data_IF_489461540195
#
_entry.id   IF_489461540195
#
_cell.length_a   1.000
_cell.length_b   1.000
_cell.length_c   1.000
_cell.angle_alpha   90.00
_cell.angle_beta   90.00
_cell.angle_gamma   90.00
#
_symmetry.space_group_name_H-M   'P 1'
#
loop_
_entity.id
_entity.type
_entity.pdbx_description
1 polymer ?
#
# COMPACT_ATOMS: atom_id res chain seq x y z
N UNK A 1 -16.75 -14.58 63.31
CA UNK A 1 -16.26 -13.33 62.93
C UNK A 1 -16.76 -12.54 61.82
N UNK A 2 -17.19 -13.02 60.74
CA UNK A 2 -17.59 -12.72 59.51
C UNK A 2 -18.65 -11.40 59.43
N UNK A 3 -19.74 -11.65 60.29
CA UNK A 3 -21.10 -11.19 59.96
C UNK A 3 -20.80 -9.53 60.25
N UNK A 4 -19.96 -9.06 61.76
CA UNK A 4 -20.20 -7.37 62.09
C UNK A 4 -19.49 -6.95 60.68
N UNK A 5 -18.20 -7.14 60.09
CA UNK A 5 -17.44 -6.86 59.00
C UNK A 5 -18.54 -7.00 57.89
N UNK A 6 -19.38 -7.71 57.50
CA UNK A 6 -19.87 -7.70 56.40
C UNK A 6 -21.16 -6.60 56.33
N UNK A 7 -21.85 -6.48 57.77
CA UNK A 7 -22.69 -5.30 58.52
C UNK A 7 -22.17 -4.13 58.23
N UNK A 8 -21.10 -3.84 58.55
CA UNK A 8 -20.10 -2.47 58.73
C UNK A 8 -20.04 -1.78 57.54
N UNK A 9 -19.84 -2.82 56.45
CA UNK A 9 -19.24 -2.35 54.88
C UNK A 9 -20.51 -2.05 54.30
N UNK A 10 -21.33 -2.95 54.55
CA UNK A 10 -23.12 -2.59 54.25
C UNK A 10 -23.12 -1.79 54.50
N UNK A 11 -23.50 -0.91 55.70
CA UNK A 11 -24.40 0.61 56.45
C UNK A 11 -23.35 1.32 55.87
N UNK A 12 -22.04 1.47 55.59
CA UNK A 12 -21.28 2.39 54.81
C UNK A 12 -21.46 2.53 53.29
N UNK A 13 -21.74 1.57 52.93
CA UNK A 13 -21.85 1.50 51.09
C UNK A 13 -23.51 2.07 51.02
N UNK A 14 -24.48 2.12 52.04
CA UNK A 14 -25.46 2.08 51.82
C UNK A 14 -26.02 3.91 52.29
N UNK A 15 -25.39 4.28 53.22
CA UNK A 15 -24.93 5.44 53.71
C UNK A 15 -24.35 6.90 52.38
N UNK A 16 -23.65 6.18 51.57
CA UNK A 16 -22.85 6.84 50.68
C UNK A 16 -23.02 6.36 49.29
N UNK A 17 -24.44 6.05 49.02
CA UNK A 17 -24.93 5.21 47.93
C UNK A 17 -24.46 6.49 46.99
N UNK A 18 -24.99 7.83 46.88
CA UNK A 18 -25.21 8.41 46.06
C UNK A 18 -23.78 8.93 45.44
N UNK A 19 -23.13 9.35 46.79
CA UNK A 19 -21.75 9.38 46.23
C UNK A 19 -20.76 7.96 45.37
N UNK A 20 -21.03 6.76 45.84
CA UNK A 20 -20.85 5.59 45.19
C UNK A 20 -21.01 6.03 43.69
N UNK A 21 -22.22 6.14 43.38
CA UNK A 21 -23.15 6.18 41.85
C UNK A 21 -22.49 7.18 41.13
N UNK A 22 -22.13 8.59 41.70
CA UNK A 22 -21.58 9.66 41.08
C UNK A 22 -20.19 9.53 40.71
N UNK A 23 -19.44 8.83 42.14
CA UNK A 23 -18.24 8.22 41.51
C UNK A 23 -18.13 7.43 40.29
N UNK A 24 -18.86 6.03 40.09
CA UNK A 24 -18.95 5.13 39.29
C UNK A 24 -19.24 5.80 37.69
N UNK A 25 -20.25 6.94 37.55
CA UNK A 25 -20.61 7.64 36.89
C UNK A 25 -20.29 8.76 36.07
N UNK A 26 -19.04 9.36 37.29
CA UNK A 26 -17.91 9.99 36.86
C UNK A 26 -16.59 9.25 35.72
N UNK A 27 -16.40 7.81 36.72
CA UNK A 27 -15.38 7.09 35.86
C UNK A 27 -15.82 6.50 34.56
N UNK A 28 -17.09 6.02 33.88
CA UNK A 28 -17.84 5.91 33.28
C UNK A 28 -17.39 6.52 32.28
N UNK A 29 -17.87 7.82 32.56
CA UNK A 29 -18.18 8.93 31.37
C UNK A 29 -16.61 9.54 31.09
N UNK A 30 -15.30 9.16 31.92
CA UNK A 30 -14.13 9.44 32.07
C UNK A 30 -13.46 8.04 30.51
N UNK A 31 -14.14 6.81 31.03
CA UNK A 31 -13.72 5.90 30.38
C UNK A 31 -14.35 5.86 28.74
N UNK A 32 -15.99 6.78 28.70
CA UNK A 32 -16.03 7.03 27.47
C UNK A 32 -15.62 7.83 26.56
N UNK A 33 -15.22 8.73 27.30
CA UNK A 33 -14.03 9.68 26.12
C UNK A 33 -12.75 9.59 25.95
N UNK A 34 -12.67 8.41 26.46
CA UNK A 34 -10.87 7.89 26.28
C UNK A 34 -11.74 6.58 25.11
N UNK A 35 -12.57 5.82 25.11
CA UNK A 35 -13.18 5.01 24.32
C UNK A 35 -13.63 5.44 23.01
N UNK A 36 -14.01 6.74 22.69
CA UNK A 36 -14.32 7.78 21.97
C UNK A 36 -12.80 7.97 20.87
N UNK A 37 -11.63 7.97 21.61
CA UNK A 37 -10.66 8.80 21.32
C UNK A 37 -10.09 7.37 20.66
N UNK A 38 -10.28 6.28 20.47
CA UNK A 38 -9.56 5.06 20.23
C UNK A 38 -9.70 4.75 18.58
N UNK A 39 -8.59 4.87 18.10
CA UNK A 39 -8.20 4.90 16.45
C UNK A 39 -8.29 3.22 16.24
N UNK A 40 -9.08 3.10 15.68
CA UNK A 40 -8.60 1.45 14.59
C UNK A 40 -7.49 1.27 13.78
N UNK A 41 -6.34 0.87 14.63
CA UNK A 41 -4.92 0.68 13.85
C UNK A 41 -5.15 -0.51 13.07
N UNK A 42 -5.44 -1.16 11.86
CA UNK A 42 -5.34 -2.31 11.21
C UNK A 42 -4.08 -2.04 10.59
N UNK A 43 -2.99 -3.03 11.33
CA UNK A 43 -1.80 -3.07 10.78
C UNK A 43 -1.80 -4.48 10.79
N UNK A 44 -1.53 -4.99 9.19
CA UNK A 44 -0.99 -5.99 9.61
C UNK A 44 -0.35 -6.79 10.23
N UNK A 45 1.23 -5.92 10.13
CA UNK A 45 1.97 -6.52 10.80
C UNK A 45 2.16 -6.77 12.59
N UNK A 46 0.80 -5.91 13.02
CA UNK A 46 0.46 -6.28 14.30
C UNK A 46 -0.58 -8.02 14.73
N UNK A 47 -0.50 -8.48 13.83
CA UNK A 47 -0.92 -9.54 13.84
C UNK A 47 0.14 -11.09 13.10
N UNK A 48 1.33 -10.07 13.03
CA UNK A 48 3.03 -11.07 12.78
C UNK A 48 3.21 -11.63 14.21
N UNK A 49 3.76 -12.60 14.64
CA UNK A 49 4.45 -12.72 15.41
C UNK A 49 5.99 -12.64 15.53
N UNK A 50 5.89 -11.18 16.47
CA UNK A 50 7.46 -10.33 17.00
C UNK A 50 8.16 -10.85 17.18
N UNK A 51 8.00 -12.29 17.80
CA UNK A 51 9.29 -13.46 18.68
C UNK A 51 9.78 -13.63 17.67
N UNK A 52 9.20 -14.97 16.32
CA UNK A 52 10.11 -15.42 15.87
C UNK A 52 11.09 -15.00 14.87
N UNK A 53 12.38 -15.35 14.98
CA UNK A 53 13.27 -14.91 14.16
C UNK A 53 13.70 -14.12 13.10
N UNK A 54 12.77 -14.91 12.07
CA UNK A 54 12.43 -14.47 11.05
C UNK A 54 11.57 -13.15 10.54
N UNK A 55 10.73 -12.58 11.31
CA UNK A 55 9.72 -11.80 11.85
C UNK A 55 11.31 -10.24 12.40
N UNK A 56 11.85 -11.10 13.07
CA UNK A 56 12.99 -10.06 13.76
C UNK A 56 13.79 -9.35 12.51
N UNK A 57 14.26 -10.59 11.80
CA UNK A 57 15.01 -10.04 10.38
C UNK A 57 14.26 -9.42 9.14
N UNK A 58 12.77 -9.47 8.78
CA UNK A 58 11.84 -8.83 8.28
C UNK A 58 12.11 -7.53 8.93
N UNK A 59 11.63 -7.40 10.18
CA UNK A 59 11.95 -5.87 10.70
C UNK A 59 13.09 -4.93 10.21
N UNK A 60 14.33 -5.48 10.69
CA UNK A 60 15.53 -5.36 10.70
C UNK A 60 16.08 -4.60 9.40
N UNK A 61 15.42 -5.71 8.02
CA UNK A 61 15.69 -5.48 7.05
C UNK A 61 14.59 -4.48 6.07
N UNK A 62 13.64 -4.02 6.69
CA UNK A 62 12.04 -3.67 5.67
C UNK A 62 12.60 -2.43 5.23
N UNK A 63 13.44 -1.49 5.23
CA UNK A 63 13.79 -0.48 4.75
C UNK A 63 14.65 -0.47 3.78
N UNK A 64 15.20 -1.57 3.61
CA UNK A 64 16.67 -2.04 2.76
C UNK A 64 15.74 -3.05 1.59
N UNK A 65 14.79 -3.94 2.10
CA UNK A 65 14.55 -4.18 0.88
C UNK A 65 13.32 -3.62 0.29
N UNK A 66 12.69 -4.02 -0.95
CA UNK A 66 11.13 -3.53 -1.70
C UNK A 66 10.40 -3.91 -0.67
N UNK A 67 9.55 -3.27 -0.16
CA UNK A 67 8.62 -3.67 1.15
C UNK A 67 7.35 -3.86 0.36
N UNK A 68 6.34 -4.41 1.34
CA UNK A 68 5.15 -5.24 0.83
C UNK A 68 4.10 -4.20 0.23
N UNK A 69 4.46 -2.84 0.33
CA UNK A 69 3.33 -2.21 -0.28
C UNK A 69 3.58 -1.61 -1.46
N UNK A 70 2.66 -2.47 -2.37
CA UNK A 70 2.83 -2.40 -3.48
C UNK A 70 1.06 -1.46 -4.17
N UNK A 71 1.07 -0.53 -5.05
CA UNK A 71 0.37 -0.23 -5.40
C UNK A 71 0.31 -0.46 -7.23
N UNK A 72 -1.22 -0.59 -7.59
CA UNK A 72 -1.36 -0.88 -8.86
C UNK A 72 -2.26 0.19 -9.76
N UNK A 73 -1.35 0.44 -10.84
CA UNK A 73 -1.97 1.54 -11.21
C UNK A 73 -3.13 1.10 -12.59
N UNK A 74 -4.12 1.35 -12.79
CA UNK A 74 -4.41 0.78 -13.99
C UNK A 74 -5.25 2.11 -14.69
N UNK A 75 -4.21 2.06 -16.35
CA UNK A 75 -4.62 3.51 -17.07
C UNK A 75 -5.86 2.96 -18.26
N UNK A 76 -6.87 2.82 -18.52
CA UNK A 76 -7.98 2.72 -19.67
C UNK A 76 -8.28 3.59 -20.49
N UNK A 77 -8.11 2.72 -21.76
CA UNK A 77 -8.69 3.97 -23.01
C UNK A 77 -10.52 3.97 -22.29
N UNK A 78 -10.57 4.90 -23.02
CA UNK A 78 -12.38 4.97 -22.36
C UNK A 78 -12.69 4.80 -24.11
N UNK A 79 -12.43 4.92 -25.20
CA UNK A 79 -12.74 4.10 -26.66
C UNK A 79 -11.75 3.93 -27.55
N UNK A 80 -12.00 2.81 -27.87
CA UNK A 80 -10.68 2.60 -29.05
C UNK A 80 -10.01 0.70 -27.76
N UNK A 81 -8.44 0.91 -28.57
CA UNK A 81 -7.48 0.09 -27.73
C UNK A 81 -6.66 1.15 -26.89
N UNK A 82 -5.87 0.82 -26.44
CA UNK A 82 -4.30 1.55 -26.07
C UNK A 82 -3.66 1.94 -27.28
N UNK A 83 -3.12 1.00 -28.41
CA UNK A 83 -2.72 0.92 -28.96
C UNK A 83 -2.25 2.06 -29.80
N UNK A 84 -2.47 3.71 -29.17
CA UNK A 84 -2.19 4.87 -30.37
C UNK A 84 -1.27 5.90 -29.78
N UNK A 85 -0.54 6.83 -30.66
CA UNK A 85 -0.22 7.55 -29.83
C UNK A 85 -0.63 8.45 -28.75
N UNK A 86 -1.51 9.40 -28.86
CA UNK A 86 -2.21 9.64 -27.68
C UNK A 86 -2.34 8.96 -26.21
N UNK A 87 -2.88 7.73 -26.17
CA UNK A 87 -3.13 6.91 -24.95
C UNK A 87 -1.74 6.67 -24.73
N UNK A 88 -0.47 6.52 -25.30
CA UNK A 88 1.09 6.32 -24.97
C UNK A 88 1.86 7.62 -24.36
N UNK A 89 1.43 8.88 -24.71
CA UNK A 89 1.59 10.04 -24.10
C UNK A 89 0.77 10.13 -22.82
N UNK A 90 -0.51 9.57 -23.06
CA UNK A 90 -0.83 9.90 -21.45
C UNK A 90 -0.61 8.70 -20.00
N UNK A 91 -0.20 7.71 -21.08
CA UNK A 91 0.42 6.78 -20.11
C UNK A 91 1.89 7.18 -19.52
N UNK A 92 2.65 7.84 -20.09
CA UNK A 92 3.70 8.22 -19.72
C UNK A 92 3.74 9.51 -18.79
N UNK A 93 2.53 10.43 -18.97
CA UNK A 93 2.21 11.48 -17.94
C UNK A 93 1.62 11.28 -17.03
N UNK A 94 0.92 9.67 -16.43
CA UNK A 94 0.39 9.64 -15.71
C UNK A 94 1.84 9.01 -15.09
N UNK A 95 2.50 8.23 -15.48
CA UNK A 95 3.73 7.26 -14.99
C UNK A 95 4.55 8.29 -14.27
N UNK A 96 4.83 9.39 -14.98
CA UNK A 96 5.86 11.12 -14.64
C UNK A 96 4.82 11.45 -13.16
N UNK A 97 3.72 11.61 -13.35
CA UNK A 97 3.15 12.31 -12.19
C UNK A 97 3.13 11.10 -10.80
N UNK A 98 2.69 9.68 -11.01
CA UNK A 98 2.85 8.60 -9.99
C UNK A 98 4.58 8.88 -9.64
N UNK A 99 5.47 8.75 -10.35
CA UNK A 99 6.69 8.89 -9.99
C UNK A 99 7.17 10.41 -9.40
N UNK A 100 6.97 11.29 -9.04
CA UNK A 100 7.03 12.48 -8.50
C UNK A 100 5.86 12.81 -7.34
N UNK A 101 4.78 11.64 -6.73
CA UNK A 101 4.17 11.91 -5.76
C UNK A 101 4.87 11.74 -5.17
N UNK A 102 5.05 12.34 -3.34
CA UNK A 102 5.34 12.24 -2.24
C UNK A 102 4.99 10.96 -1.23
N UNK A 103 6.22 10.71 -1.12
CA UNK A 103 6.11 8.84 -0.52
C UNK A 103 6.29 7.65 -1.59
N UNK A 104 6.22 8.52 -2.52
CA UNK A 104 6.58 7.19 -3.83
C UNK A 104 8.04 7.25 -3.93
N UNK A 105 8.43 6.26 -3.97
CA UNK A 105 10.03 5.45 -4.23
C UNK A 105 10.18 5.33 -5.82
N UNK A 106 10.95 6.22 -6.33
CA UNK A 106 11.23 6.78 -7.28
C UNK A 106 11.63 5.34 -8.46
N UNK A 107 12.37 5.01 -7.83
CA UNK A 107 13.40 4.25 -8.19
C UNK A 107 12.58 2.92 -8.29
N UNK A 108 11.22 2.49 -8.04
CA UNK A 108 10.56 1.29 -7.85
C UNK A 108 9.28 1.55 -8.70
N UNK A 109 9.37 2.64 -9.48
CA UNK A 109 8.08 2.99 -10.28
C UNK A 109 8.23 1.88 -12.15
N UNK A 110 7.52 1.66 -11.90
CA UNK A 110 7.83 0.68 -13.25
C UNK A 110 6.34 0.64 -14.46
N UNK A 111 6.40 1.23 -15.72
CA UNK A 111 5.89 0.92 -16.44
C UNK A 111 5.94 0.63 -17.90
N UNK A 112 5.28 0.41 -19.10
CA UNK A 112 5.26 0.01 -20.16
C UNK A 112 6.90 1.50 -20.90
N UNK A 113 6.44 2.34 -20.03
CA UNK A 113 8.15 3.39 -20.40
C UNK A 113 8.80 3.62 -19.58
N UNK A 114 9.20 2.30 -18.60
CA UNK A 114 10.20 1.86 -18.39
C UNK A 114 11.19 1.29 -18.95
N UNK A 115 12.42 1.82 -18.56
CA UNK A 115 13.80 1.00 -19.24
C UNK A 115 13.78 -0.32 -18.94
N UNK A 116 13.50 -0.50 -17.40
CA UNK A 116 13.61 -1.69 -16.87
C UNK A 116 12.37 -2.97 -17.58
N UNK A 117 11.57 -2.24 -18.31
CA UNK A 117 9.97 -2.85 -19.45
C UNK A 117 11.08 -4.03 -20.43
N UNK A 118 11.27 -4.74 -20.72
CA UNK A 118 12.11 -5.45 -21.42
C UNK A 118 11.47 -6.71 -22.40
N UNK A 119 11.77 -6.45 -23.67
CA UNK A 119 11.32 -7.89 -24.11
C UNK A 119 12.01 -9.32 -24.48
N UNK A 120 11.89 -10.36 -23.88
CA UNK A 120 12.85 -11.17 -23.95
C UNK A 120 12.05 -12.03 -25.43
N UNK A 121 13.26 -12.76 -26.56
CA UNK A 121 12.78 -13.56 -27.32
C UNK A 121 13.94 -14.48 -27.34
N UNK A 122 13.42 -15.75 -27.84
CA UNK A 122 14.52 -16.94 -28.32
C UNK A 122 14.70 -17.18 -29.24
N UNK A 123 15.27 -16.91 -30.17
CA UNK A 123 16.26 -17.01 -31.24
C UNK A 123 17.29 -18.09 -31.38
N UNK A 124 17.33 -18.81 -32.99
CA UNK A 124 18.28 -20.05 -33.04
C UNK A 124 19.73 -19.65 -32.40
N UNK A 125 20.33 -18.30 -32.36
CA UNK A 125 21.38 -18.36 -32.18
C UNK A 125 21.73 -17.83 -30.39
N UNK A 126 20.53 -17.69 -29.81
CA UNK A 126 20.37 -17.56 -28.02
C UNK A 126 19.59 -16.21 -28.07
N UNK A 127 19.48 -16.22 -26.36
CA UNK A 127 18.24 -15.04 -26.06
C UNK A 127 18.85 -13.08 -26.10
N UNK A 128 18.00 -12.74 -26.91
CA UNK A 128 18.01 -11.47 -27.11
C UNK A 128 16.90 -11.07 -26.50
N UNK A 129 17.40 -9.75 -25.61
CA UNK A 129 16.59 -8.92 -24.82
C UNK A 129 16.74 -7.16 -25.05
N UNK A 130 15.78 -7.08 -25.46
CA UNK A 130 15.79 -5.52 -25.93
C UNK A 130 14.67 -4.94 -25.17
N UNK A 131 14.32 -3.18 -25.11
CA UNK A 131 13.53 -2.66 -24.58
C UNK A 131 12.08 -2.57 -25.50
N UNK A 132 10.76 -2.51 -24.87
CA UNK A 132 9.66 -2.94 -25.19
C UNK A 132 9.60 -0.93 -26.19
N UNK A 133 9.78 -0.35 -25.51
CA UNK A 133 10.05 1.23 -26.20
C UNK A 133 11.14 1.27 -26.83
N UNK A 134 11.37 1.17 -28.45
CA UNK A 134 12.38 1.63 -29.53
C UNK A 134 13.79 2.67 -28.79
N UNK A 135 14.71 2.46 -28.76
CA UNK A 135 15.24 3.76 -28.55
C UNK A 135 15.15 4.70 -29.76
N UNK A 136 15.10 5.95 -28.44
CA UNK A 136 14.82 7.21 -29.23
C UNK A 136 13.31 7.48 -29.56
N UNK A 137 12.60 6.97 -28.80
CA UNK A 137 11.00 7.08 -29.07
C UNK A 137 10.72 7.76 -27.84
N UNK A 138 10.26 8.80 -27.33
CA UNK A 138 9.54 9.37 -26.41
C UNK A 138 8.32 9.56 -26.47
N UNK A 139 7.27 10.19 -25.46
CA UNK A 139 6.02 11.18 -25.61
C UNK A 139 6.39 12.22 -26.49
N UNK A 140 7.67 12.79 -26.94
CA UNK A 140 7.12 13.75 -27.84
C UNK A 140 7.09 13.72 -29.26
N UNK A 141 7.65 12.79 -29.18
CA UNK A 141 7.80 11.91 -31.13
C UNK A 141 7.10 10.89 -31.49
N UNK A 142 6.64 10.11 -30.19
CA UNK A 142 5.87 8.52 -30.75
C UNK A 142 4.56 8.96 -31.97
N UNK A 143 5.04 8.38 -32.94
CA UNK A 143 4.26 7.61 -33.87
C UNK A 143 2.91 6.49 -33.83
N UNK A 144 2.21 6.77 -34.54
CA UNK A 144 1.08 5.63 -34.85
C UNK A 144 2.43 4.34 -35.42
N UNK A 145 3.23 4.36 -36.56
CA UNK A 145 4.35 3.29 -36.32
C UNK A 145 4.98 3.00 -35.47
N UNK A 146 5.44 4.06 -34.38
CA UNK A 146 6.01 3.08 -33.12
C UNK A 146 5.20 2.47 -31.98
N UNK A 147 4.21 2.73 -32.19
CA UNK A 147 3.21 2.10 -31.64
C UNK A 147 2.61 0.85 -31.72
N UNK A 148 2.75 0.61 -32.89
CA UNK A 148 2.54 -0.75 -33.61
C UNK A 148 3.43 -1.24 -33.46
N UNK A 149 4.96 -1.17 -33.59
CA UNK A 149 6.53 -1.55 -32.86
C UNK A 149 6.04 -2.19 -31.37
N UNK A 150 5.99 -0.93 -30.39
CA UNK A 150 5.87 -1.31 -29.03
C UNK A 150 4.65 -2.46 -29.44
N UNK A 151 3.50 -2.55 -30.10
CA UNK A 151 2.17 -3.47 -29.47
C UNK A 151 2.99 -4.99 -29.69
N UNK A 152 3.41 -4.94 -31.25
CA UNK A 152 3.86 -6.15 -31.41
C UNK A 152 5.33 -6.99 -30.35
N UNK A 153 6.18 -5.76 -30.30
CA UNK A 153 6.97 -6.27 -28.55
C UNK A 153 6.05 -6.85 -27.30
N UNK A 154 5.00 -6.00 -27.20
CA UNK A 154 4.09 -6.26 -26.11
C UNK A 154 3.83 -7.49 -26.37
N UNK A 155 3.39 -7.98 -27.46
CA UNK A 155 2.15 -9.54 -27.59
C UNK A 155 3.16 -10.79 -28.18
N UNK A 156 4.52 -10.37 -28.77
CA UNK A 156 5.46 -11.27 -29.08
C UNK A 156 6.29 -12.19 -28.18
N UNK A 157 6.36 -11.04 -26.65
CA UNK A 157 7.39 -11.54 -25.77
C UNK A 157 7.39 -12.36 -24.80
N UNK A 158 8.29 -13.45 -25.45
CA UNK A 158 8.38 -14.74 -24.17
C UNK A 158 9.37 -15.29 -23.81
#
# INVERSE_FOLDING_TARGET
MGEFSVNAIEFVIFKARAAILLALAVFTVAMGYYAVQLRMEAGFLKQVPTGHEYVQTFLEYENEVPGANLILVAVKAREGTIWNAPFMKRLQAVTEEVTFLPGVRRTTVRSLWSPSTRVTENTEEGINAYPVIPNGVTARNVTDADVAVIRDRTLNGK
#
